data_IF_308267822721
#
_entry.id   IF_308267822721
#
_cell.length_a   1.000
_cell.length_b   1.000
_cell.length_c   1.000
_cell.angle_alpha   90.00
_cell.angle_beta   90.00
_cell.angle_gamma   90.00
#
_symmetry.space_group_name_H-M   'P 1'
#
loop_
_entity.id
_entity.type
_entity.pdbx_description
1 polymer ?
#
# COMPACT_ATOMS: atom_id res chain seq x y z
N UNK A 1 -11.20 -16.37 -3.48
CA UNK A 1 -11.33 -15.49 -4.43
C UNK A 1 -12.89 -14.62 -3.94
N UNK A 2 -12.25 -14.27 -2.70
CA UNK A 2 -13.61 -13.38 -2.02
C UNK A 2 -12.71 -12.70 -1.58
N UNK A 3 -11.76 -11.82 -1.55
CA UNK A 3 -10.68 -10.84 -0.88
C UNK A 3 -10.59 -9.50 -1.22
N UNK A 4 -10.87 -9.31 -2.78
CA UNK A 4 -10.49 -7.88 -3.38
C UNK A 4 -11.97 -7.95 -4.45
N UNK A 5 -12.94 -8.75 -4.40
CA UNK A 5 -14.04 -8.53 -5.16
C UNK A 5 -15.19 -7.56 -4.12
N UNK A 6 -15.51 -6.28 -4.69
CA UNK A 6 -15.94 -5.21 -4.51
C UNK A 6 -17.25 -5.23 -5.13
N UNK A 7 -18.41 -4.97 -3.88
CA UNK A 7 -19.99 -4.85 -5.07
C UNK A 7 -20.18 -3.67 -5.48
N UNK A 8 -19.78 -2.63 -4.47
CA UNK A 8 -20.35 -1.45 -5.56
C UNK A 8 -19.45 -1.11 -6.58
N UNK A 9 -18.29 -1.39 -6.57
CA UNK A 9 -17.36 -1.67 -8.09
C UNK A 9 -17.60 -2.43 -8.98
N UNK A 10 -18.34 -3.42 -8.65
CA UNK A 10 -19.01 -4.50 -9.38
C UNK A 10 -20.89 -3.87 -9.85
N UNK A 11 -21.50 -2.97 -9.35
CA UNK A 11 -22.75 -2.16 -9.61
C UNK A 11 -22.15 -1.00 -10.44
N UNK A 12 -21.51 -0.57 -10.14
CA UNK A 12 -20.39 0.59 -11.34
C UNK A 12 -19.98 0.00 -12.54
N UNK A 13 -19.21 -0.85 -12.70
CA UNK A 13 -18.63 -1.12 -13.63
C UNK A 13 -18.75 -2.33 -14.44
N UNK A 14 -19.47 -3.00 -13.77
CA UNK A 14 -20.41 -4.43 -14.04
C UNK A 14 -19.34 -5.91 -13.61
N UNK A 15 -20.17 -7.05 -13.30
CA UNK A 15 -19.90 -7.87 -12.61
C UNK A 15 -18.36 -8.58 -13.11
N UNK A 16 -18.63 -8.75 -14.45
CA UNK A 16 -17.49 -9.19 -15.40
C UNK A 16 -16.24 -8.69 -14.81
N UNK A 17 -16.18 -7.20 -15.35
CA UNK A 17 -15.08 -6.25 -14.99
C UNK A 17 -14.90 -6.54 -13.64
N UNK A 18 -15.30 -6.41 -12.34
CA UNK A 18 -15.13 -6.54 -10.95
C UNK A 18 -14.57 -7.50 -11.15
N UNK A 19 -14.86 -8.57 -11.41
CA UNK A 19 -14.40 -9.84 -11.02
C UNK A 19 -13.04 -9.95 -12.13
N UNK A 20 -12.42 -9.35 -13.01
CA UNK A 20 -11.35 -9.55 -13.15
C UNK A 20 -10.47 -8.57 -12.94
N UNK A 21 -11.01 -7.15 -12.19
CA UNK A 21 -9.93 -6.56 -11.27
C UNK A 21 -9.79 -7.24 -10.06
N UNK A 22 -10.76 -7.85 -9.45
CA UNK A 22 -10.36 -8.87 -8.23
C UNK A 22 -9.24 -9.86 -8.02
N UNK A 23 -9.38 -10.21 -9.71
CA UNK A 23 -8.22 -11.38 -10.07
C UNK A 23 -6.94 -10.60 -10.06
N UNK A 24 -6.87 -9.73 -10.98
CA UNK A 24 -6.13 -9.08 -10.94
C UNK A 24 -5.32 -8.06 -9.47
N UNK A 25 -5.89 -7.93 -8.64
CA UNK A 25 -5.24 -7.51 -7.44
C UNK A 25 -5.06 -8.78 -6.32
N UNK A 26 -5.90 -10.17 -6.64
CA UNK A 26 -5.40 -10.83 -5.73
C UNK A 26 -3.72 -11.37 -6.43
N UNK A 27 -3.66 -11.40 -7.52
CA UNK A 27 -2.35 -11.79 -8.08
C UNK A 27 -1.33 -10.84 -8.14
N UNK A 28 -1.39 -9.41 -8.00
CA UNK A 28 -0.80 -8.35 -7.07
C UNK A 28 -0.61 -8.39 -5.93
N UNK A 29 -1.27 -9.20 -5.15
CA UNK A 29 -1.09 -8.67 -3.90
C UNK A 29 -0.15 -10.47 -3.43
N UNK A 30 -0.17 -11.53 -4.27
CA UNK A 30 1.02 -12.87 -4.11
C UNK A 30 1.99 -12.04 -4.73
N UNK A 31 2.19 -11.37 -5.37
CA UNK A 31 3.66 -10.50 -5.90
C UNK A 31 4.15 -10.01 -4.93
N UNK A 32 3.59 -9.13 -4.31
CA UNK A 32 4.00 -8.40 -3.05
C UNK A 32 4.26 -9.47 -1.87
N UNK A 33 3.85 -10.30 -1.71
CA UNK A 33 3.91 -11.40 -0.83
C UNK A 33 5.29 -12.09 -0.75
N UNK A 34 5.39 -12.50 -2.44
CA UNK A 34 6.65 -13.03 -2.59
C UNK A 34 8.20 -12.33 -2.53
N UNK A 35 8.28 -10.64 -3.25
CA UNK A 35 9.02 -10.05 -2.61
C UNK A 35 8.98 -9.19 -1.22
N UNK A 36 7.78 -9.40 -0.57
CA UNK A 36 8.26 -9.52 1.34
C UNK A 36 9.26 -10.64 1.93
N UNK A 37 8.57 -12.12 1.33
CA UNK A 37 9.35 -12.99 1.40
C UNK A 37 10.43 -13.07 0.94
N UNK A 38 11.06 -12.59 0.11
CA UNK A 38 12.21 -12.32 -0.29
C UNK A 38 13.33 -11.80 0.03
N UNK A 39 12.66 -10.07 0.48
CA UNK A 39 13.45 -8.99 1.61
C UNK A 39 13.90 -9.79 2.61
N UNK A 40 12.86 -10.01 3.62
CA UNK A 40 12.98 -10.70 4.74
C UNK A 40 13.91 -11.92 5.02
N UNK A 41 14.39 -12.88 3.88
CA UNK A 41 15.53 -13.77 3.79
C UNK A 41 17.16 -12.69 3.33
N UNK A 42 16.63 -11.85 2.54
CA UNK A 42 17.66 -10.90 2.43
C UNK A 42 18.32 -10.10 4.37
N UNK A 43 17.32 -10.15 5.27
CA UNK A 43 17.31 -9.39 6.22
C UNK A 43 16.97 -7.71 6.19
N UNK A 44 16.05 -7.85 4.99
CA UNK A 44 15.71 -6.44 5.09
C UNK A 44 14.13 -6.33 5.23
N UNK A 45 13.62 -5.16 5.72
CA UNK A 45 11.95 -5.28 6.15
C UNK A 45 11.37 -5.60 4.83
N UNK A 46 9.62 -5.77 5.38
CA UNK A 46 8.98 -5.35 4.19
C UNK A 46 9.07 -4.20 3.44
N UNK A 47 8.31 -4.15 2.42
CA UNK A 47 7.80 -2.70 1.58
C UNK A 47 6.94 -1.83 2.68
N UNK A 48 6.05 -2.40 3.52
CA UNK A 48 5.22 -1.79 4.09
C UNK A 48 5.93 -1.30 5.29
N UNK A 49 6.87 -2.21 6.05
CA UNK A 49 7.69 -1.77 7.01
C UNK A 49 8.73 -0.66 6.62
N UNK A 50 9.43 -0.91 5.70
CA UNK A 50 10.12 0.06 5.33
C UNK A 50 9.60 1.49 4.91
N UNK A 51 8.22 1.67 4.58
CA UNK A 51 7.57 2.83 4.16
C UNK A 51 6.68 3.72 5.38
N UNK A 52 6.42 2.67 6.64
CA UNK A 52 5.94 3.44 7.77
C UNK A 52 7.25 3.61 8.16
N UNK A 53 8.44 3.28 8.39
CA UNK A 53 9.83 3.47 9.06
C UNK A 53 10.35 4.85 8.61
N UNK A 54 10.17 5.34 6.88
CA UNK A 54 10.42 6.29 6.58
C UNK A 54 8.68 7.77 6.81
N UNK A 55 8.00 7.22 7.01
CA UNK A 55 6.89 8.26 7.07
C UNK A 55 7.03 8.64 8.51
N UNK A 56 6.89 7.81 9.45
CA UNK A 56 7.82 8.20 10.64
C UNK A 56 8.60 9.21 11.27
N UNK A 57 9.74 8.57 10.38
CA UNK A 57 11.18 9.58 9.99
C UNK A 57 10.57 11.25 9.54
N UNK A 58 9.53 11.17 8.79
CA UNK A 58 9.20 12.66 8.12
C UNK A 58 8.26 12.62 9.23
N UNK A 59 7.57 12.32 9.88
CA UNK A 59 6.82 13.03 10.95
C UNK A 59 7.53 13.34 12.25
N UNK A 60 8.47 12.87 12.62
CA UNK A 60 9.15 13.41 13.80
C UNK A 60 10.31 14.61 13.28
N UNK A 61 10.34 15.11 12.01
CA UNK A 61 11.31 15.83 11.86
C UNK A 61 10.20 16.96 11.59
N UNK A 62 8.82 16.99 11.25
CA UNK A 62 7.61 17.76 11.22
C UNK A 62 7.13 18.21 12.48
N UNK A 63 7.23 17.27 13.83
CA UNK A 63 6.79 17.66 15.14
C UNK A 63 8.46 18.43 15.08
N UNK A 64 9.79 18.32 15.14
CA UNK A 64 10.80 18.79 15.43
C UNK A 64 10.62 20.94 14.55
N UNK A 65 9.53 20.91 13.64
CA UNK A 65 9.73 22.56 13.59
C UNK A 65 9.51 22.32 11.62
N UNK A 66 10.33 21.13 11.06
CA UNK A 66 10.59 21.37 9.78
C UNK A 66 9.41 20.84 8.51
N UNK A 67 9.82 21.45 7.28
CA UNK A 67 7.95 22.05 6.42
C UNK A 67 8.50 20.97 5.15
N UNK A 68 7.74 20.06 5.00
CA UNK A 68 8.31 19.38 3.60
C UNK A 68 6.90 19.96 2.69
N UNK A 69 7.18 19.27 1.18
CA UNK A 69 5.94 19.48 0.74
C UNK A 69 4.81 18.79 1.16
N UNK A 70 4.07 19.80 0.95
CA UNK A 70 2.37 19.44 1.27
C UNK A 70 1.73 17.88 0.62
N UNK A 71 2.21 17.68 0.20
CA UNK A 71 2.11 16.13 -0.53
C UNK A 71 2.94 15.14 -0.21
N UNK A 72 3.90 15.24 1.10
CA UNK A 72 5.00 14.23 1.43
C UNK A 72 4.39 14.49 2.65
N UNK A 73 3.84 15.79 3.16
CA UNK A 73 3.40 16.11 4.49
C UNK A 73 1.98 14.94 4.54
N UNK A 74 1.05 15.26 3.61
CA UNK A 74 -0.23 14.48 3.83
C UNK A 74 0.07 13.14 3.64
N UNK A 75 0.91 12.63 2.82
CA UNK A 75 1.34 10.88 2.70
C UNK A 75 1.70 10.44 3.89
N UNK A 76 2.84 11.68 4.86
CA UNK A 76 3.26 10.73 6.08
C UNK A 76 2.38 11.04 7.04
N UNK A 77 1.00 11.62 7.19
CA UNK A 77 0.40 11.60 7.93
C UNK A 77 -1.26 11.19 7.68
N UNK A 78 -0.68 10.00 6.58
CA UNK A 78 -2.38 9.53 5.93
C UNK A 78 -3.36 10.16 5.47
N UNK A 79 -2.84 11.39 5.33
CA UNK A 79 -4.00 12.74 4.93
C UNK A 79 -4.27 12.42 3.16
#
# INVERSE_FOLDING_TARGET
>A
MTKFFDKELADAIGYGAATHVAALASDLQADIDRMNAMRKAEGRPTIEEEEEAEKAWFRERMEAGERFDPDVEGWARDE
#
